data_IF_088281073656
#
_entry.id   IF_088281073656
#
_cell.length_a   1.000
_cell.length_b   1.000
_cell.length_c   1.000
_cell.angle_alpha   90.00
_cell.angle_beta   90.00
_cell.angle_gamma   90.00
#
_symmetry.space_group_name_H-M   'P 1'
#
loop_
_entity.id
_entity.type
_entity.pdbx_description
1 polymer ?
#
# COMPACT_ATOMS: atom_id res chain seq x y z
N UNK A 1 -8.95 85.00 -0.51
CA UNK A 1 -6.98 85.07 -0.21
C UNK A 1 -6.81 84.18 0.61
N UNK A 2 -5.96 83.36 0.77
CA UNK A 2 -5.43 82.00 2.07
C UNK A 2 -4.25 82.17 1.47
N UNK A 3 -3.24 82.69 2.71
CA UNK A 3 -2.02 83.04 2.63
C UNK A 3 -0.84 81.76 2.54
N UNK A 4 -0.70 81.17 1.98
CA UNK A 4 0.74 79.85 1.55
C UNK A 4 1.70 80.25 3.10
N UNK A 5 1.74 78.93 3.89
CA UNK A 5 2.65 79.73 5.44
C UNK A 5 3.98 78.92 4.27
N UNK A 6 4.97 80.00 4.43
CA UNK A 6 6.18 79.35 4.12
C UNK A 6 6.82 78.74 4.95
N UNK A 7 7.11 77.00 4.22
CA UNK A 7 7.80 76.10 5.16
C UNK A 7 9.49 76.24 5.68
N UNK A 8 9.82 76.22 6.86
CA UNK A 8 10.74 76.33 7.13
C UNK A 8 12.20 76.01 6.41
N UNK A 9 13.00 75.72 6.08
CA UNK A 9 14.64 75.57 5.52
C UNK A 9 14.52 74.44 6.29
N UNK A 10 14.61 74.08 7.67
CA UNK A 10 14.17 72.51 7.95
C UNK A 10 13.63 71.79 7.73
N UNK A 11 12.30 72.29 7.69
CA UNK A 11 11.71 71.18 7.49
C UNK A 11 11.64 70.13 6.02
N UNK A 12 12.29 71.10 5.23
CA UNK A 12 12.24 70.81 3.67
C UNK A 12 13.68 69.56 3.66
N UNK A 13 14.66 69.68 4.68
CA UNK A 13 15.42 69.00 4.95
C UNK A 13 15.60 67.53 5.33
N UNK A 14 14.52 67.20 7.02
CA UNK A 14 14.10 66.66 7.44
C UNK A 14 13.37 65.62 5.98
N UNK A 15 11.81 66.17 5.26
CA UNK A 15 11.20 65.74 4.22
C UNK A 15 12.38 65.04 3.35
N UNK A 16 13.64 65.23 2.52
CA UNK A 16 14.08 64.84 1.96
C UNK A 16 14.68 63.43 2.46
N UNK A 17 15.40 63.58 3.86
CA UNK A 17 15.98 62.70 4.39
C UNK A 17 15.13 61.74 4.46
N UNK A 18 13.75 62.11 4.94
CA UNK A 18 12.59 60.76 5.15
C UNK A 18 12.53 59.98 3.69
N UNK A 19 12.57 61.01 2.86
CA UNK A 19 11.64 60.17 1.55
C UNK A 19 12.97 59.56 0.84
N UNK A 20 14.75 59.83 1.19
CA UNK A 20 15.34 58.64 1.29
C UNK A 20 15.60 57.71 1.75
N UNK A 21 15.01 57.37 2.69
CA UNK A 21 14.94 56.41 3.77
C UNK A 21 13.35 55.70 3.19
N UNK A 22 12.55 55.98 2.86
CA UNK A 22 11.50 55.27 2.26
C UNK A 22 12.09 53.94 0.80
N UNK A 23 12.63 54.64 0.07
CA UNK A 23 12.93 53.33 -1.47
C UNK A 23 14.07 52.44 -0.72
N UNK A 24 14.85 52.69 0.58
CA UNK A 24 15.86 52.00 1.11
C UNK A 24 14.85 50.87 1.52
N UNK A 25 13.99 51.14 2.47
CA UNK A 25 13.19 50.50 3.27
C UNK A 25 12.02 49.46 2.04
N UNK A 26 11.31 49.95 1.20
CA UNK A 26 10.49 49.06 0.24
C UNK A 26 11.96 48.30 -0.48
N UNK A 27 13.12 48.49 -0.55
CA UNK A 27 13.87 47.75 -1.35
C UNK A 27 14.16 45.94 -0.30
N UNK A 28 14.47 46.89 0.97
CA UNK A 28 14.44 45.49 2.03
C UNK A 28 13.55 44.56 2.05
N UNK A 29 12.71 45.52 2.26
CA UNK A 29 11.06 44.31 2.27
C UNK A 29 10.90 43.46 1.05
N UNK A 30 10.99 44.27 -0.25
CA UNK A 30 11.30 43.33 -1.10
C UNK A 30 12.38 41.69 -1.44
N UNK A 31 13.71 42.31 -0.49
CA UNK A 31 14.57 41.30 -0.15
C UNK A 31 13.72 39.92 0.56
N UNK A 32 13.32 40.88 1.55
CA UNK A 32 13.10 39.75 2.88
C UNK A 32 11.35 39.12 2.60
N UNK A 33 10.99 39.42 1.27
CA UNK A 33 9.82 39.11 0.86
C UNK A 33 9.93 37.78 -0.34
N UNK A 34 11.25 38.02 -1.00
CA UNK A 34 12.19 36.93 -1.69
C UNK A 34 12.74 36.06 -1.25
N UNK A 35 13.41 36.43 0.02
CA UNK A 35 14.00 35.42 0.82
C UNK A 35 12.70 34.76 1.31
N UNK A 36 11.87 35.00 1.66
CA UNK A 36 10.82 34.40 2.35
C UNK A 36 10.34 33.14 1.44
N UNK A 37 10.18 33.71 -0.09
CA UNK A 37 9.70 32.64 -0.99
C UNK A 37 10.87 31.42 -1.38
N UNK A 38 12.00 31.97 -1.65
CA UNK A 38 12.78 31.07 -1.72
C UNK A 38 12.95 30.07 -0.29
N UNK A 39 12.72 30.46 0.82
CA UNK A 39 12.55 29.31 2.32
C UNK A 39 11.50 28.39 1.95
N UNK A 40 10.12 29.57 1.29
CA UNK A 40 8.85 28.61 1.62
C UNK A 40 9.38 27.41 -0.04
N UNK A 41 10.10 27.81 -1.47
CA UNK A 41 9.78 27.19 -2.17
C UNK A 41 11.28 25.55 -1.70
N UNK A 42 11.88 26.24 -1.14
CA UNK A 42 13.16 25.27 -0.48
C UNK A 42 12.16 24.31 0.48
N UNK A 43 11.77 24.63 1.10
CA UNK A 43 11.26 23.63 2.48
C UNK A 43 10.05 22.68 1.60
N UNK A 44 9.20 23.45 0.49
CA UNK A 44 8.41 22.61 -0.19
C UNK A 44 9.38 20.97 -0.95
N UNK A 45 10.14 21.92 -1.69
CA UNK A 45 11.22 20.54 -2.26
C UNK A 45 11.68 19.78 -1.04
N UNK A 46 12.71 20.27 -0.11
CA UNK A 46 12.85 19.41 0.57
C UNK A 46 11.58 18.67 1.08
N UNK A 47 10.60 19.02 2.07
CA UNK A 47 9.20 17.60 2.15
C UNK A 47 8.85 16.75 1.20
N UNK A 48 8.80 17.42 -0.42
CA UNK A 48 8.58 16.48 -1.45
C UNK A 48 10.15 15.26 -1.49
N UNK A 49 11.13 15.92 -1.19
CA UNK A 49 12.92 14.87 -1.21
C UNK A 49 12.41 13.93 -0.07
N UNK A 50 12.19 14.35 1.40
CA UNK A 50 12.02 13.56 2.14
C UNK A 50 10.34 12.22 1.89
N UNK A 51 9.42 12.67 1.38
CA UNK A 51 8.57 11.85 1.44
C UNK A 51 9.31 10.93 -0.02
N UNK A 52 9.60 11.62 -1.03
CA UNK A 52 9.99 10.14 -2.09
C UNK A 52 11.03 9.39 -1.22
N UNK A 53 11.89 9.83 -0.44
CA UNK A 53 12.73 8.98 -0.20
C UNK A 53 12.57 7.49 1.27
N UNK A 54 11.53 8.37 1.97
CA UNK A 54 10.51 7.61 2.67
C UNK A 54 10.20 6.27 1.28
N UNK A 55 9.06 6.40 0.56
CA UNK A 55 8.86 5.87 -0.43
C UNK A 55 9.70 4.81 -0.90
N UNK A 56 11.15 5.32 -1.40
CA UNK A 56 12.05 4.14 -1.98
C UNK A 56 12.63 3.55 -0.81
N UNK A 57 13.08 4.09 0.56
CA UNK A 57 12.96 3.24 1.78
C UNK A 57 11.78 2.05 2.15
N UNK A 58 10.93 2.66 1.74
CA UNK A 58 9.75 1.23 1.86
C UNK A 58 9.40 0.51 0.87
N UNK A 59 9.52 0.94 -0.39
CA UNK A 59 10.41 -0.30 -1.54
C UNK A 59 11.20 -1.58 -1.28
N UNK A 60 12.24 -0.80 -0.78
CA UNK A 60 13.56 -1.47 -0.59
C UNK A 60 13.86 -2.48 0.25
N UNK A 61 12.80 -1.95 1.41
CA UNK A 61 12.64 -2.90 2.76
C UNK A 61 11.90 -4.20 2.38
N UNK A 62 10.15 -3.53 1.45
CA UNK A 62 9.46 -4.58 1.10
C UNK A 62 10.41 -6.09 0.36
N UNK A 63 11.11 -5.34 -0.58
CA UNK A 63 12.01 -6.36 -1.85
C UNK A 63 12.48 -6.49 -1.26
N UNK A 64 13.02 -6.52 0.21
CA UNK A 64 14.24 -7.20 0.84
C UNK A 64 13.54 -8.37 1.68
N UNK A 65 12.69 -7.68 2.32
CA UNK A 65 11.51 -8.96 3.39
C UNK A 65 11.40 -10.02 2.34
N UNK A 66 10.52 -9.35 1.18
CA UNK A 66 9.97 -11.01 0.54
C UNK A 66 11.18 -11.43 -0.22
N UNK A 67 12.28 -10.84 -0.94
CA UNK A 67 13.60 -11.98 -1.20
C UNK A 67 14.17 -12.70 -0.10
N UNK A 68 14.15 -12.23 1.05
CA UNK A 68 14.45 -13.40 2.19
C UNK A 68 13.16 -14.22 2.46
N UNK A 69 12.31 -14.19 2.10
CA UNK A 69 10.57 -14.94 2.59
C UNK A 69 11.02 -16.40 1.34
N UNK A 70 10.89 -15.59 0.13
CA UNK A 70 11.84 -16.76 -1.14
C UNK A 70 12.86 -17.43 -1.17
N UNK A 71 13.47 -16.64 -0.81
CA UNK A 71 14.93 -17.25 -0.70
C UNK A 71 15.41 -18.50 0.34
N UNK A 72 14.82 -18.20 2.10
CA UNK A 72 14.39 -19.41 2.86
C UNK A 72 13.20 -20.56 2.21
N UNK A 73 12.12 -19.93 1.74
CA UNK A 73 11.44 -20.82 1.38
C UNK A 73 10.36 -21.68 2.83
N UNK A 74 10.46 -20.96 3.69
CA UNK A 74 10.05 -21.27 4.83
C UNK A 74 8.26 -21.02 5.31
N UNK A 75 7.49 -21.80 5.98
CA UNK A 75 6.35 -21.72 6.62
C UNK A 75 6.33 -21.24 8.11
N UNK A 76 5.89 -19.92 8.25
CA UNK A 76 5.90 -19.90 9.66
C UNK A 76 4.79 -20.12 10.01
N UNK A 77 4.18 -20.55 9.98
CA UNK A 77 2.65 -21.11 10.12
C UNK A 77 2.56 -22.50 10.72
N UNK A 78 3.43 -23.48 9.55
CA UNK A 78 3.56 -25.23 9.78
C UNK A 78 5.05 -25.52 10.26
N UNK A 79 5.83 -24.28 10.26
CA UNK A 79 7.04 -24.54 10.77
C UNK A 79 7.79 -25.60 10.04
N UNK A 80 7.81 -25.39 8.76
CA UNK A 80 8.21 -26.51 7.81
C UNK A 80 8.52 -25.49 6.50
N UNK A 81 9.60 -26.62 5.55
CA UNK A 81 9.40 -25.76 4.27
C UNK A 81 8.60 -25.93 3.04
N UNK A 82 8.31 -24.86 2.22
CA UNK A 82 7.01 -24.98 1.51
C UNK A 82 7.46 -26.45 0.73
N UNK A 83 8.04 -27.17 0.36
CA UNK A 83 8.28 -28.59 -0.26
C UNK A 83 7.45 -29.57 -0.01
N UNK A 84 7.18 -29.23 1.28
CA UNK A 84 6.82 -30.04 2.26
C UNK A 84 5.20 -30.30 2.59
N UNK A 85 4.88 -28.80 1.97
CA UNK A 85 3.51 -28.73 2.21
C UNK A 85 2.30 -29.39 0.93
N UNK A 86 1.28 -29.69 1.24
CA UNK A 86 0.89 -29.91 0.19
C UNK A 86 0.06 -28.73 -0.60
N UNK A 87 0.01 -28.60 -2.01
CA UNK A 87 -0.13 -27.94 -2.99
C UNK A 87 -1.33 -26.54 -2.79
N UNK A 88 -2.36 -27.19 -2.09
CA UNK A 88 -3.56 -26.65 -1.38
C UNK A 88 -2.81 -25.34 -0.34
N UNK A 89 -2.44 -25.89 0.62
CA UNK A 89 -1.77 -25.62 1.51
C UNK A 89 -0.78 -24.43 1.22
N UNK A 90 0.12 -24.87 0.63
CA UNK A 90 1.28 -23.81 0.05
C UNK A 90 0.50 -22.42 -0.58
N UNK A 91 -0.56 -22.92 -1.35
CA UNK A 91 -1.40 -21.59 -1.99
C UNK A 91 -1.72 -20.54 -0.74
N UNK A 92 -2.04 -20.92 -0.01
CA UNK A 92 -2.90 -20.32 1.07
C UNK A 92 -2.32 -19.73 1.31
N UNK A 93 -1.22 -20.32 2.42
CA UNK A 93 -0.21 -20.09 2.89
C UNK A 93 0.58 -18.91 2.53
N UNK A 94 1.45 -19.18 1.81
CA UNK A 94 2.14 -18.35 0.70
C UNK A 94 1.08 -16.95 0.44
N UNK A 95 -0.04 -16.98 -0.04
CA UNK A 95 -0.90 -15.75 -0.34
C UNK A 95 -0.48 -15.35 0.58
N UNK A 96 -1.19 -15.78 2.03
CA UNK A 96 -1.23 -14.70 3.31
C UNK A 96 -0.42 -13.97 3.86
N UNK A 97 1.24 -15.06 3.51
CA UNK A 97 2.39 -15.07 3.80
C UNK A 97 3.20 -13.51 3.55
N UNK A 98 2.76 -13.70 2.06
CA UNK A 98 3.28 -12.44 0.89
C UNK A 98 2.31 -11.13 1.24
N UNK A 99 1.03 -11.19 1.84
CA UNK A 99 0.09 -9.91 1.71
C UNK A 99 0.63 -9.67 3.28
N UNK A 100 1.29 -9.89 4.26
CA UNK A 100 1.69 -9.48 5.65
C UNK A 100 3.19 -8.87 5.01
N UNK A 101 3.45 -9.26 4.15
CA UNK A 101 5.05 -8.51 3.68
C UNK A 101 4.82 -7.65 3.11
N UNK A 102 3.90 -7.24 2.23
CA UNK A 102 3.78 -5.85 1.39
C UNK A 102 3.34 -5.08 2.13
N UNK A 103 4.10 -3.81 1.79
CA UNK A 103 4.40 -2.77 2.80
C UNK A 103 3.16 -1.97 1.97
N UNK A 104 3.48 -1.26 0.38
CA UNK A 104 2.56 -1.06 -0.15
C UNK A 104 1.83 -1.04 -0.57
N UNK A 105 0.14 -0.40 -0.84
CA UNK A 105 -1.03 -0.37 -1.61
C UNK A 105 -0.81 -0.74 -3.02
N UNK A 106 0.20 -1.45 -3.23
CA UNK A 106 0.23 -1.82 -4.62
C UNK A 106 0.48 -3.63 -4.64
N UNK A 107 0.19 -4.34 -5.55
CA UNK A 107 0.75 -5.44 -5.94
C UNK A 107 2.10 -5.66 -6.26
N UNK A 108 2.54 -6.72 -5.88
CA UNK A 108 4.05 -6.51 -6.18
C UNK A 108 4.57 -6.97 -7.59
N UNK A 109 5.53 -6.53 -8.27
CA UNK A 109 5.97 -7.11 -9.37
C UNK A 109 6.60 -8.37 -9.24
N UNK A 110 6.00 -9.26 -10.52
CA UNK A 110 6.96 -10.64 -10.98
C UNK A 110 5.75 -11.96 -9.54
N UNK A 111 4.55 -11.54 -9.53
CA UNK A 111 4.22 -12.54 -8.51
C UNK A 111 4.21 -13.67 -8.84
N UNK A 112 3.89 -14.23 -10.35
CA UNK A 112 3.99 -15.30 -10.50
C UNK A 112 5.54 -15.45 -10.70
N UNK A 113 6.20 -15.07 -10.66
CA UNK A 113 7.69 -15.74 -10.61
C UNK A 113 8.03 -16.27 -9.12
N UNK A 114 7.50 -15.30 -8.06
CA UNK A 114 7.69 -15.40 -6.79
C UNK A 114 6.63 -16.75 -6.26
N UNK A 115 5.99 -17.11 -6.65
CA UNK A 115 4.57 -17.96 -6.74
C UNK A 115 5.68 -19.52 -6.92
N UNK A 116 6.29 -19.36 -8.17
CA UNK A 116 6.56 -20.61 -9.36
C UNK A 116 8.14 -20.89 -8.31
N UNK A 117 8.83 -19.79 -7.44
CA UNK A 117 10.45 -20.14 -6.53
C UNK A 117 9.66 -20.68 -5.17
N UNK A 118 8.26 -20.64 -5.09
CA UNK A 118 8.39 -21.60 -3.66
C UNK A 118 7.73 -22.66 -4.14
N UNK A 119 7.67 -23.25 -5.14
CA UNK A 119 7.14 -24.77 -6.01
C UNK A 119 5.53 -25.12 -6.19
N UNK A 120 4.41 -23.56 -6.20
CA UNK A 120 3.40 -23.84 -6.99
C UNK A 120 3.67 -23.74 -8.38
N UNK A 121 3.75 -24.48 -8.81
CA UNK A 121 3.70 -25.38 -10.44
C UNK A 121 2.30 -25.04 -11.00
N UNK A 122 2.28 -24.50 -12.76
CA UNK A 122 1.02 -24.38 -13.11
C UNK A 122 0.53 -25.66 -13.31
N UNK A 123 -0.18 -26.16 -12.37
CA UNK A 123 -1.65 -26.79 -12.05
C UNK A 123 -2.70 -26.46 -12.49
N UNK A 124 -3.44 -27.29 -12.88
CA UNK A 124 -5.10 -27.59 -12.63
C UNK A 124 -5.74 -27.85 -11.35
N UNK A 125 -6.37 -26.88 -10.88
CA UNK A 125 -7.29 -27.25 -9.33
C UNK A 125 -8.45 -27.16 -9.21
N UNK A 126 -9.28 -28.40 -8.94
CA UNK A 126 -10.75 -27.94 -8.76
C UNK A 126 -11.03 -26.85 -7.81
N UNK A 127 -11.73 -26.12 -7.61
CA UNK A 127 -11.66 -24.87 -6.98
C UNK A 127 -12.44 -25.29 -5.34
N UNK A 128 -13.28 -26.32 -6.40
CA UNK A 128 -14.12 -26.75 -4.84
C UNK A 128 -13.68 -28.01 -3.52
N UNK A 129 -12.48 -28.47 -4.57
CA UNK A 129 -12.00 -29.70 -3.98
C UNK A 129 -10.94 -28.90 -3.00
N UNK A 130 -9.91 -27.85 -3.76
CA UNK A 130 -9.49 -26.82 -2.88
C UNK A 130 -10.01 -26.05 -1.76
N UNK A 131 -11.26 -25.70 -1.74
CA UNK A 131 -11.82 -24.89 -0.27
C UNK A 131 -12.03 -26.29 0.88
N UNK A 132 -12.61 -27.16 -0.18
CA UNK A 132 -12.49 -28.22 1.07
C UNK A 132 -11.52 -29.04 1.44
N UNK A 133 -10.25 -28.66 1.19
CA UNK A 133 -8.68 -29.43 1.39
C UNK A 133 -8.01 -28.11 2.52
N UNK A 134 -8.79 -26.72 1.67
CA UNK A 134 -8.09 -25.63 2.91
C UNK A 134 -8.80 -26.21 4.82
N UNK A 135 -10.10 -26.35 4.02
CA UNK A 135 -11.08 -26.24 6.02
C UNK A 135 -10.86 -27.65 6.10
N UNK A 136 -10.10 -28.83 5.53
CA UNK A 136 -10.06 -30.11 6.51
C UNK A 136 -8.43 -30.04 6.92
N UNK A 137 -7.31 -29.21 6.40
CA UNK A 137 -6.33 -29.75 6.44
C UNK A 137 -5.50 -28.62 7.44
N UNK A 138 -6.40 -27.50 7.72
CA UNK A 138 -5.84 -26.29 7.71
C UNK A 138 -7.53 -25.19 8.83
N UNK A 139 -8.28 -26.12 9.38
CA UNK A 139 -9.33 -25.82 9.98
C UNK A 139 -9.71 -24.31 10.52
N UNK A 140 -7.84 -23.55 11.05
CA UNK A 140 -7.75 -22.28 11.98
C UNK A 140 -7.59 -21.12 10.40
N UNK A 141 -7.90 -21.51 9.39
CA UNK A 141 -7.43 -20.58 8.30
C UNK A 141 -8.37 -19.13 8.24
N UNK A 142 -9.31 -19.37 8.33
CA UNK A 142 -10.27 -18.03 8.91
C UNK A 142 -9.75 -17.01 9.83
N UNK A 143 -9.20 -17.59 10.95
CA UNK A 143 -8.26 -16.65 12.16
C UNK A 143 -7.34 -15.79 11.61
N UNK A 144 -7.18 -15.83 10.15
CA UNK A 144 -6.02 -15.13 9.17
C UNK A 144 -6.73 -13.81 8.90
N UNK A 145 -7.82 -13.73 8.89
CA UNK A 145 -8.48 -12.32 7.96
C UNK A 145 -8.34 -11.46 8.84
N UNK A 146 -7.82 -10.53 8.29
CA UNK A 146 -8.03 -8.89 9.37
C UNK A 146 -8.98 -8.58 9.26
N UNK A 147 -10.24 -8.70 8.38
CA UNK A 147 -11.13 -7.87 8.27
C UNK A 147 -12.61 -9.19 7.49
N UNK A 148 -13.29 -8.79 7.02
CA UNK A 148 -14.90 -9.65 6.92
C UNK A 148 -14.66 -9.91 5.35
N UNK A 149 -14.69 -11.17 5.08
CA UNK A 149 -14.78 -11.85 3.82
C UNK A 149 -16.09 -11.42 2.97
N UNK A 150 -16.23 -10.72 2.07
CA UNK A 150 -17.30 -10.51 1.22
C UNK A 150 -17.54 -10.91 -0.60
N UNK A 151 -18.47 -10.68 -0.96
CA UNK A 151 -18.74 -10.96 -2.74
C UNK A 151 -17.16 -10.19 -2.93
N UNK A 152 -16.90 -8.96 -3.00
CA UNK A 152 -15.56 -8.80 -3.26
C UNK A 152 -14.62 -9.51 -3.01
N UNK A 153 -14.21 -10.62 -2.23
CA UNK A 153 -13.25 -11.56 -2.19
C UNK A 153 -13.65 -12.90 -2.18
N UNK A 154 -13.88 -13.29 -3.59
CA UNK A 154 -14.48 -14.82 -3.82
C UNK A 154 -13.99 -16.01 -3.20
N UNK A 155 -12.79 -16.37 -2.80
CA UNK A 155 -11.89 -17.01 -2.41
C UNK A 155 -11.88 -17.08 -0.96
N UNK A 156 -11.36 -15.80 -0.24
CA UNK A 156 -11.58 -15.65 1.26
C UNK A 156 -13.26 -16.05 1.79
N UNK A 157 -14.04 -15.73 0.74
CA UNK A 157 -15.32 -15.37 1.19
C UNK A 157 -15.74 -17.16 0.72
N UNK A 158 -15.35 -17.78 -0.01
CA UNK A 158 -15.80 -19.65 0.02
C UNK A 158 -15.39 -20.23 1.31
N UNK A 159 -13.74 -19.38 1.60
CA UNK A 159 -13.52 -20.51 2.92
C UNK A 159 -13.85 -20.35 4.18
N UNK A 160 -14.61 -18.90 4.43
CA UNK A 160 -15.67 -18.72 5.22
C UNK A 160 -16.38 -19.07 5.03
N UNK A 161 -17.80 -18.90 3.73
CA UNK A 161 -18.56 -19.79 4.41
C UNK A 161 -18.60 -21.69 4.33
N UNK A 162 -17.20 -22.35 3.78
CA UNK A 162 -17.16 -23.84 4.01
C UNK A 162 -16.59 -23.90 5.74
N UNK A 163 -15.99 -22.78 6.63
CA UNK A 163 -16.22 -23.43 7.73
C UNK A 163 -17.21 -22.96 8.46
N UNK A 164 -18.52 -22.99 7.94
CA UNK A 164 -19.95 -22.60 8.42
C UNK A 164 -20.43 -23.69 8.00
N UNK A 165 -19.95 -24.95 7.21
CA UNK A 165 -20.59 -26.01 6.77
C UNK A 165 -21.12 -25.97 5.17
N UNK A 166 -22.02 -25.98 4.57
CA UNK A 166 -23.12 -26.23 3.64
C UNK A 166 -22.72 -25.10 2.56
N UNK A 167 -21.41 -24.60 2.29
CA UNK A 167 -21.39 -22.94 1.35
C UNK A 167 -21.60 -23.12 0.42
N UNK A 168 -21.58 -24.25 -0.56
CA UNK A 168 -21.80 -24.36 -2.06
C UNK A 168 -22.83 -24.02 -2.24
N UNK A 169 -24.23 -23.70 -1.84
CA UNK A 169 -25.31 -22.94 -2.23
C UNK A 169 -25.44 -21.66 -1.70
N UNK A 170 -24.68 -21.13 -0.65
CA UNK A 170 -24.52 -19.95 -0.65
C UNK A 170 -23.85 -18.90 -1.13
N UNK A 171 -22.26 -19.54 -1.44
CA UNK A 171 -21.82 -18.91 -2.61
C UNK A 171 -22.19 -18.60 -4.16
N UNK A 172 -22.69 -20.10 -4.53
CA UNK A 172 -23.60 -19.49 -6.00
C UNK A 172 -24.45 -18.94 -5.97
N UNK A 173 -25.44 -18.60 -4.59
CA UNK A 173 -26.48 -17.57 -4.92
C UNK A 173 -25.75 -16.30 -5.00
N UNK A 174 -25.02 -15.97 -3.90
CA UNK A 174 -24.69 -14.66 -3.32
C UNK A 174 -23.12 -13.86 -4.98
N UNK A 175 -22.15 -15.15 -4.90
CA UNK A 175 -21.05 -14.66 -6.33
C UNK A 175 -21.81 -14.84 -7.60
N UNK A 176 -22.84 -15.72 -7.69
CA UNK A 176 -22.91 -16.30 -8.92
C UNK A 176 -22.25 -17.29 -9.98
N UNK A 177 -21.13 -17.56 -9.22
CA UNK A 177 -20.91 -18.36 -10.18
C UNK A 177 -20.91 -19.87 -10.07
N UNK A 178 -20.23 -21.35 -10.72
CA UNK A 178 -20.30 -22.14 -9.93
C UNK A 178 -18.96 -22.57 -9.39
N UNK A 179 -19.03 -23.27 -8.37
CA UNK A 179 -17.60 -23.82 -7.69
C UNK A 179 -17.24 -24.93 -7.78
N UNK A 180 -17.74 -25.13 -9.03
CA UNK A 180 -17.01 -26.63 -9.33
C UNK A 180 -15.85 -26.34 -10.95
N UNK A 181 -15.36 -24.84 -10.75
CA UNK A 181 -14.66 -24.55 -11.84
C UNK A 181 -13.17 -25.36 -11.39
N UNK A 182 -12.21 -25.06 -13.12
CA UNK A 182 -11.15 -25.66 -12.54
C UNK A 182 -10.28 -24.13 -13.05
N UNK A 183 -8.73 -23.98 -12.37
CA UNK A 183 -8.09 -22.86 -12.05
C UNK A 183 -6.70 -23.26 -12.39
N UNK A 184 -6.01 -22.38 -12.54
CA UNK A 184 -4.60 -22.52 -12.66
C UNK A 184 -4.19 -22.09 -11.30
N UNK A 185 -3.37 -23.26 -10.44
CA UNK A 185 -2.52 -22.95 -8.97
C UNK A 185 -2.20 -21.80 -8.95
N UNK A 186 -0.96 -21.13 -9.88
CA UNK A 186 -0.77 -19.89 -9.58
C UNK A 186 -1.48 -18.67 -9.88
N UNK A 187 -2.68 -18.60 -10.51
CA UNK A 187 -3.79 -17.65 -10.70
C UNK A 187 -4.64 -17.51 -9.57
N UNK A 188 -4.89 -18.62 -8.80
CA UNK A 188 -5.68 -18.56 -7.35
C UNK A 188 -4.86 -18.46 -6.53
N UNK A 189 -3.36 -18.50 -6.43
CA UNK A 189 -2.37 -18.34 -5.20
C UNK A 189 -2.34 -16.25 -5.90
N UNK A 190 -2.42 -16.06 -6.91
CA UNK A 190 -2.79 -14.58 -7.08
C UNK A 190 -3.84 -14.32 -6.44
N UNK A 191 -5.09 -14.34 -7.00
CA UNK A 191 -6.51 -14.30 -6.57
C UNK A 191 -6.38 -13.72 -4.88
N UNK A 192 -6.00 -15.19 -4.32
CA UNK A 192 -6.03 -15.71 -2.58
C UNK A 192 -4.89 -14.06 -2.16
N UNK A 193 -3.89 -14.16 -2.94
CA UNK A 193 -3.02 -12.62 -2.51
C UNK A 193 -3.70 -11.28 -2.77
N UNK A 194 -4.47 -11.58 -3.56
CA UNK A 194 -5.12 -9.30 -4.05
C UNK A 194 -6.31 -9.71 -3.04
N UNK A 195 -7.03 -10.93 -2.53
CA UNK A 195 -7.82 -10.28 -1.94
C UNK A 195 -8.06 -10.80 -0.23
N UNK A 196 -6.41 -11.12 0.18
CA UNK A 196 -5.52 -10.58 1.24
C UNK A 196 -5.21 -8.91 1.77
N UNK A 197 -4.67 -8.48 0.18
CA UNK A 197 -4.99 -7.35 0.26
C UNK A 197 -5.95 -6.19 0.13
N UNK A 198 -7.04 -6.25 -0.08
CA UNK A 198 -7.90 -6.17 -0.07
C UNK A 198 -8.42 -5.86 0.95
N UNK A 199 -8.42 -7.20 2.12
CA UNK A 199 -9.07 -7.30 3.36
C UNK A 199 -8.52 -6.38 4.35
N UNK A 200 -6.89 -6.46 4.25
CA UNK A 200 -5.45 -5.48 4.84
C UNK A 200 -6.11 -4.14 4.53
N UNK A 201 -6.23 -3.49 3.53
CA UNK A 201 -6.61 -2.21 3.22
C UNK A 201 -7.72 -1.63 3.09
N UNK A 202 -9.00 -2.74 3.41
CA UNK A 202 -9.87 -1.99 3.12
C UNK A 202 -10.67 -1.29 4.59
N UNK A 203 -9.95 -1.01 5.30
CA UNK A 203 -9.97 -0.52 6.34
C UNK A 203 -9.71 1.27 6.72
#
# INVERSE_FOLDING_TARGET
>A
MWRRGKYSPATDVCLKELESYQPTSEAILTVFAEFKRQLQSANTSMISHVKALNTENEKAAEEQEILWFITLGWSEEFDTHYSKLSTPLRIFDFAHALSLRTRLNVELPSLKALTNKIGIESEIINFREWVQTIISEYPTAIDKFKGEPSELTPCLYAIKLASQGTWYKKWNGNIGLDNKFEINSLELAQQIYREFLVLRWSK
#
